data_IF_777856540771
#
_entry.id   IF_777856540771
#
_cell.length_a   1.000
_cell.length_b   1.000
_cell.length_c   1.000
_cell.angle_alpha   90.00
_cell.angle_beta   90.00
_cell.angle_gamma   90.00
#
_symmetry.space_group_name_H-M   'P 1'
#
loop_
_entity.id
_entity.type
_entity.pdbx_description
1 polymer ?
#
# COMPACT_ATOMS: atom_id res chain seq x y z
N UNK A 1 -29.93 18.56 23.67
CA UNK A 1 -30.97 18.68 22.57
C UNK A 1 -31.20 17.68 21.62
N UNK A 2 -31.72 16.94 20.82
CA UNK A 2 -32.14 16.33 19.81
C UNK A 2 -32.58 17.17 18.50
N UNK A 3 -32.14 17.05 17.18
CA UNK A 3 -31.91 17.47 16.20
C UNK A 3 -33.86 17.32 15.76
N UNK A 4 -34.57 18.72 15.26
CA UNK A 4 -35.62 18.56 14.73
C UNK A 4 -35.67 17.11 13.88
N UNK A 5 -37.34 16.41 13.56
CA UNK A 5 -36.90 15.42 12.41
C UNK A 5 -36.86 15.54 11.19
N UNK A 6 -37.01 17.23 10.99
CA UNK A 6 -36.98 17.59 9.49
C UNK A 6 -35.18 17.59 9.52
N UNK A 7 -34.28 17.90 10.36
CA UNK A 7 -32.75 18.07 10.16
C UNK A 7 -32.54 16.23 10.08
N UNK A 8 -32.62 15.74 10.98
CA UNK A 8 -32.54 14.45 11.28
C UNK A 8 -32.43 13.81 9.76
N UNK A 9 -33.46 13.86 9.27
CA UNK A 9 -34.18 13.13 7.79
C UNK A 9 -33.16 14.04 6.51
N UNK A 10 -32.67 15.06 6.84
CA UNK A 10 -31.90 16.22 5.73
C UNK A 10 -30.15 15.53 6.20
N UNK A 11 -30.01 15.37 7.43
CA UNK A 11 -28.72 14.58 7.33
C UNK A 11 -28.31 13.51 7.19
N UNK A 12 -29.55 12.47 7.57
CA UNK A 12 -29.47 11.20 6.81
C UNK A 12 -29.35 11.14 5.51
N UNK A 13 -30.63 11.91 4.60
CA UNK A 13 -30.33 11.90 3.20
C UNK A 13 -28.98 12.62 2.64
N UNK A 14 -28.21 13.46 3.37
CA UNK A 14 -27.22 13.94 2.66
C UNK A 14 -25.83 13.07 3.05
N UNK A 15 -25.79 12.06 4.01
CA UNK A 15 -24.92 10.71 4.38
C UNK A 15 -24.10 11.77 5.55
N UNK A 16 -24.90 12.62 6.03
CA UNK A 16 -24.15 13.43 7.31
C UNK A 16 -23.71 12.66 8.95
N UNK A 17 -23.84 11.37 8.54
CA UNK A 17 -24.04 10.55 9.79
C UNK A 17 -23.18 10.75 11.17
N UNK A 18 -22.41 11.09 11.05
CA UNK A 18 -21.16 11.90 12.34
C UNK A 18 -21.62 13.14 12.93
N UNK A 19 -22.41 13.94 12.35
CA UNK A 19 -22.73 15.33 12.68
C UNK A 19 -24.21 14.86 13.18
N UNK A 20 -25.30 13.61 12.98
CA UNK A 20 -26.33 13.26 13.61
C UNK A 20 -26.06 12.06 14.53
N UNK A 21 -24.77 11.93 14.91
CA UNK A 21 -24.44 11.04 16.11
C UNK A 21 -23.91 11.78 17.58
N UNK A 22 -23.05 13.12 16.68
CA UNK A 22 -22.88 13.50 17.78
C UNK A 22 -23.35 15.28 17.99
N UNK A 23 -24.55 15.26 17.29
CA UNK A 23 -25.52 16.68 17.19
C UNK A 23 -26.03 17.07 18.69
N UNK A 24 -26.63 16.46 19.42
CA UNK A 24 -26.99 16.24 20.91
C UNK A 24 -25.79 16.61 21.81
N UNK A 25 -25.13 16.12 21.88
CA UNK A 25 -23.46 16.43 22.68
C UNK A 25 -23.19 18.17 22.44
N UNK A 26 -22.83 17.86 21.26
CA UNK A 26 -22.44 19.70 20.73
C UNK A 26 -23.04 20.49 20.76
N UNK A 27 -24.64 20.18 20.74
CA UNK A 27 -25.45 21.66 21.01
C UNK A 27 -25.57 21.70 22.22
N UNK A 28 -25.82 21.08 23.04
CA UNK A 28 -25.55 21.12 24.74
C UNK A 28 -23.86 21.62 25.11
N UNK A 29 -23.00 21.47 24.63
CA UNK A 29 -21.59 22.08 24.54
C UNK A 29 -21.50 23.44 23.81
N UNK A 30 -22.19 24.03 22.70
CA UNK A 30 -22.19 24.79 22.48
C UNK A 30 -22.96 26.06 23.11
N UNK A 31 -23.90 25.34 23.87
CA UNK A 31 -25.02 26.39 25.09
C UNK A 31 -24.06 26.68 26.34
N UNK A 32 -23.44 26.19 26.54
CA UNK A 32 -22.62 26.21 27.94
C UNK A 32 -21.82 27.14 27.49
N UNK A 33 -20.85 26.61 26.28
CA UNK A 33 -19.42 27.29 25.74
C UNK A 33 -20.18 28.96 25.46
N UNK A 34 -21.18 29.20 25.17
CA UNK A 34 -21.76 30.46 24.42
C UNK A 34 -20.47 31.04 23.21
N UNK A 35 -20.94 29.64 22.55
CA UNK A 35 -20.00 29.42 21.14
C UNK A 35 -20.94 30.07 19.99
N UNK A 36 -20.45 30.67 19.19
CA UNK A 36 -20.95 31.44 17.92
C UNK A 36 -21.55 30.34 16.87
N UNK A 37 -22.77 30.26 16.14
CA UNK A 37 -23.23 29.59 14.79
C UNK A 37 -22.52 29.25 14.15
N UNK A 38 -21.14 30.13 14.04
CA UNK A 38 -20.40 29.73 12.71
C UNK A 38 -19.11 28.87 13.35
N UNK A 39 -18.55 29.00 14.63
CA UNK A 39 -18.17 27.59 15.49
C UNK A 39 -18.78 26.57 15.60
N UNK A 40 -20.21 26.33 16.38
CA UNK A 40 -20.66 25.42 16.12
C UNK A 40 -21.18 24.76 15.05
N UNK A 41 -21.11 25.22 13.78
CA UNK A 41 -21.29 24.44 12.46
C UNK A 41 -20.01 23.89 11.70
N UNK A 42 -18.76 24.85 12.19
CA UNK A 42 -17.33 24.29 12.22
C UNK A 42 -16.94 22.94 12.66
N UNK A 43 -17.15 22.85 14.23
CA UNK A 43 -17.11 21.89 14.89
C UNK A 43 -17.71 20.92 13.87
N UNK A 44 -19.19 20.61 14.31
CA UNK A 44 -19.75 19.75 13.10
C UNK A 44 -19.36 18.99 12.40
N UNK A 45 -18.97 20.43 11.10
CA UNK A 45 -18.53 19.65 10.06
C UNK A 45 -16.89 19.07 9.70
N UNK A 46 -15.88 19.72 10.83
CA UNK A 46 -14.84 19.33 11.33
C UNK A 46 -14.77 17.88 11.74
N UNK A 47 -15.73 17.29 12.64
CA UNK A 47 -15.94 15.72 12.74
C UNK A 47 -16.16 15.02 11.65
N UNK A 48 -17.43 15.74 10.99
CA UNK A 48 -17.90 14.47 9.82
C UNK A 48 -17.42 14.46 8.85
N UNK A 49 -15.88 15.58 8.50
CA UNK A 49 -14.94 15.49 7.63
C UNK A 49 -13.73 14.67 7.93
N UNK A 50 -13.70 14.71 9.28
CA UNK A 50 -12.45 13.99 9.84
C UNK A 50 -13.18 12.05 9.78
N UNK A 51 -14.70 12.08 9.98
CA UNK A 51 -14.86 10.90 10.09
C UNK A 51 -15.07 10.46 8.46
N UNK A 52 -15.19 10.79 7.47
CA UNK A 52 -15.13 10.52 6.41
C UNK A 52 -13.94 10.20 5.71
N UNK A 53 -12.63 10.58 6.30
CA UNK A 53 -11.16 10.60 5.93
C UNK A 53 -11.31 9.20 6.61
N UNK A 54 -11.23 9.23 7.75
CA UNK A 54 -10.73 7.79 8.61
C UNK A 54 -11.80 6.35 7.85
N UNK A 55 -13.10 6.62 7.45
CA UNK A 55 -13.31 5.95 7.19
C UNK A 55 -13.17 5.39 5.80
N UNK A 56 -12.71 6.22 4.73
CA UNK A 56 -11.91 5.97 3.37
C UNK A 56 -10.78 5.03 3.58
N UNK A 57 -10.13 5.79 4.60
CA UNK A 57 -9.08 5.18 4.53
C UNK A 57 -9.00 3.61 4.93
N UNK A 58 -9.60 3.54 5.93
CA UNK A 58 -10.16 2.06 6.65
C UNK A 58 -10.37 0.89 5.13
N UNK A 59 -11.39 1.93 4.38
CA UNK A 59 -11.81 1.10 3.43
C UNK A 59 -10.73 0.85 2.07
N UNK A 60 -9.86 1.87 2.19
CA UNK A 60 -8.34 1.89 1.10
C UNK A 60 -7.43 0.63 1.64
N UNK A 61 -7.18 0.55 2.98
CA UNK A 61 -6.70 -0.19 3.46
C UNK A 61 -7.25 -2.27 3.10
N UNK A 62 -8.43 -1.86 3.74
CA UNK A 62 -8.79 -3.35 3.54
C UNK A 62 -8.90 -3.67 2.21
N UNK A 63 -9.43 -2.81 1.10
CA UNK A 63 -9.27 -3.41 -0.38
C UNK A 63 -7.40 -2.91 -0.83
N UNK A 64 -6.92 -3.04 0.22
CA UNK A 64 -5.25 -3.15 -0.66
C UNK A 64 -4.79 -4.22 0.36
N UNK A 65 -5.41 -5.45 0.85
CA UNK A 65 -4.54 -7.06 1.48
C UNK A 65 -3.82 -6.48 2.28
N UNK A 66 -3.67 -5.82 2.87
CA UNK A 66 -2.15 -5.36 3.96
C UNK A 66 -2.91 -6.39 4.74
N UNK A 67 -1.31 -7.01 4.91
CA UNK A 67 -1.45 -8.37 6.03
C UNK A 67 -1.67 -7.53 7.63
N UNK A 68 -0.76 -6.96 7.61
CA UNK A 68 -1.04 -6.10 8.92
C UNK A 68 -0.90 -4.60 8.94
N UNK A 69 -1.16 -3.65 10.06
CA UNK A 69 -1.09 -2.59 9.97
C UNK A 69 0.25 -1.96 10.70
N UNK A 70 1.51 -2.35 9.44
CA UNK A 70 2.80 -2.17 10.05
C UNK A 70 2.58 -0.31 9.58
N UNK A 71 3.53 0.31 10.78
CA UNK A 71 3.72 1.42 10.25
C UNK A 71 5.18 1.64 10.19
N UNK A 72 5.56 2.79 9.71
CA UNK A 72 6.88 2.58 9.62
C UNK A 72 7.67 3.62 10.95
N UNK A 73 6.82 4.19 11.79
CA UNK A 73 6.66 4.64 13.24
C UNK A 73 7.24 4.01 13.80
N UNK A 74 6.22 2.46 13.93
CA UNK A 74 6.83 1.02 14.34
C UNK A 74 7.79 0.52 14.19
N UNK A 75 8.52 0.80 13.03
CA UNK A 75 9.31 0.12 12.26
C UNK A 75 11.34 -0.04 13.44
N UNK A 76 11.63 -0.89 14.04
CA UNK A 76 12.88 -1.23 14.85
C UNK A 76 14.09 -0.83 14.35
N UNK A 77 14.14 0.03 14.19
CA UNK A 77 15.57 0.75 13.38
C UNK A 77 16.38 0.54 14.18
N UNK A 78 16.92 0.91 15.38
CA UNK A 78 17.63 0.26 16.31
C UNK A 78 18.17 -1.21 16.35
N UNK A 79 17.27 -1.98 16.26
CA UNK A 79 17.25 -3.39 16.16
C UNK A 79 17.78 -3.74 14.70
N UNK A 80 18.11 -3.05 13.73
CA UNK A 80 17.80 -3.48 12.27
C UNK A 80 19.04 -2.16 11.70
N UNK A 81 20.04 -2.07 11.70
CA UNK A 81 21.43 -1.49 11.59
C UNK A 81 21.62 -1.04 9.73
N UNK A 82 21.30 -2.24 9.02
CA UNK A 82 21.24 -2.29 8.10
C UNK A 82 20.18 -1.65 7.06
N UNK A 83 19.25 -0.67 7.59
CA UNK A 83 18.22 0.01 7.15
C UNK A 83 18.94 1.37 7.63
N UNK A 84 18.76 2.46 6.46
CA UNK A 84 19.19 3.38 6.91
C UNK A 84 17.68 4.20 6.85
N UNK A 85 17.43 4.42 8.05
CA UNK A 85 16.52 5.62 8.58
C UNK A 85 16.17 6.69 7.96
N UNK A 86 17.15 7.31 7.33
CA UNK A 86 16.79 8.67 6.73
C UNK A 86 16.49 8.20 5.23
N UNK A 87 17.44 7.04 4.73
CA UNK A 87 16.61 7.24 3.29
C UNK A 87 14.88 6.34 3.26
N UNK A 88 14.95 5.96 4.21
CA UNK A 88 13.43 5.40 4.50
C UNK A 88 12.24 6.39 4.75
N UNK A 89 13.09 7.70 5.61
CA UNK A 89 11.80 8.71 5.88
C UNK A 89 12.00 9.96 4.20
N UNK A 90 13.08 9.65 3.50
CA UNK A 90 12.92 10.33 2.01
C UNK A 90 11.46 9.56 1.12
N UNK A 91 12.23 7.87 1.25
CA UNK A 91 11.38 7.58 0.22
C UNK A 91 9.03 7.52 1.09
N UNK A 92 9.11 8.33 2.11
CA UNK A 92 8.25 7.66 2.98
C UNK A 92 6.92 9.54 2.26
N UNK A 93 7.98 10.16 1.88
CA UNK A 93 7.23 11.54 1.28
C UNK A 93 7.14 10.88 -0.04
N UNK A 94 7.16 10.06 -0.22
CA UNK A 94 6.19 9.24 -1.86
C UNK A 94 6.73 9.87 -3.07
N UNK A 95 7.66 11.25 -3.23
CA UNK A 95 8.19 11.45 -4.60
C UNK A 95 8.25 10.25 -5.85
N UNK A 96 8.78 9.44 -5.23
CA UNK A 96 8.96 7.71 -6.22
C UNK A 96 7.95 7.36 -7.07
N UNK A 97 6.92 7.51 -6.53
CA UNK A 97 5.51 7.26 -6.73
C UNK A 97 5.01 8.49 -7.74
N UNK A 98 5.47 9.60 -7.87
CA UNK A 98 5.30 10.60 -8.51
C UNK A 98 6.31 10.62 -9.85
N UNK A 99 7.09 9.90 -9.78
CA UNK A 99 8.24 10.14 -10.49
C UNK A 99 7.72 8.47 -11.55
N UNK A 100 7.34 7.33 -11.32
CA UNK A 100 6.72 6.08 -11.43
C UNK A 100 8.09 5.34 -11.18
N UNK A 101 9.02 5.69 -10.37
CA UNK A 101 10.08 4.63 -9.86
C UNK A 101 9.23 3.40 -8.66
N UNK A 102 10.49 2.08 -9.42
CA UNK A 102 10.43 1.05 -8.32
C UNK A 102 11.04 1.21 -7.33
N UNK A 103 10.83 -0.18 -6.45
CA UNK A 103 11.28 0.04 -5.36
C UNK A 103 12.01 -1.39 -4.72
N UNK A 104 13.03 -1.94 -4.87
CA UNK A 104 13.25 -3.47 -4.24
C UNK A 104 13.72 -3.66 -3.23
N UNK A 105 13.04 -4.00 -2.16
CA UNK A 105 14.33 -4.57 -1.08
C UNK A 105 14.28 -5.70 -1.28
N UNK A 106 15.94 -5.57 -0.97
CA UNK A 106 16.51 -7.23 -1.27
C UNK A 106 17.32 -7.36 0.67
N UNK A 107 17.07 -8.66 0.82
CA UNK A 107 17.63 -9.70 1.54
C UNK A 107 17.59 -10.62 2.43
N UNK A 108 18.09 -11.09 3.62
CA UNK A 108 17.59 -12.42 4.62
C UNK A 108 16.29 -12.65 4.81
N UNK A 109 15.66 -13.58 5.22
CA UNK A 109 14.24 -13.77 5.93
C UNK A 109 14.74 -13.23 7.32
N UNK A 110 13.48 -12.83 7.74
CA UNK A 110 13.40 -12.26 8.48
C UNK A 110 13.61 -10.90 9.48
N UNK A 111 14.39 -10.44 8.22
CA UNK A 111 15.36 -9.08 8.17
C UNK A 111 14.30 -7.19 8.23
N UNK A 112 12.87 -7.38 8.50
CA UNK A 112 11.84 -6.86 8.25
C UNK A 112 11.38 -6.47 6.76
N UNK A 113 11.95 -7.06 5.79
CA UNK A 113 11.37 -6.34 4.16
C UNK A 113 10.13 -5.88 4.07
N UNK A 114 9.57 -7.69 4.33
CA UNK A 114 7.60 -6.81 4.26
C UNK A 114 7.19 -5.55 4.65
N UNK A 115 7.58 -5.05 6.43
CA UNK A 115 7.46 -4.44 7.64
C UNK A 115 7.69 -3.19 6.79
N UNK A 116 8.68 -2.77 6.52
CA UNK A 116 8.96 -1.54 5.29
C UNK A 116 8.45 -1.50 4.54
N UNK A 117 8.05 -2.49 3.25
CA UNK A 117 7.40 -2.28 2.37
C UNK A 117 6.01 -1.78 2.35
N UNK A 118 5.52 -2.83 3.45
CA UNK A 118 3.95 -1.76 4.06
C UNK A 118 3.54 -1.10 5.00
N UNK A 119 4.66 -0.79 5.33
CA UNK A 119 5.05 0.72 6.21
C UNK A 119 4.64 1.92 5.01
N UNK A 120 5.39 1.44 3.99
CA UNK A 120 5.52 2.85 2.64
C UNK A 120 4.05 2.57 2.21
N UNK A 121 3.69 1.24 1.76
CA UNK A 121 2.07 1.14 1.19
C UNK A 121 1.09 1.77 2.18
N UNK A 122 1.39 1.53 3.14
CA UNK A 122 0.42 2.55 4.02
C UNK A 122 0.54 3.74 3.95
N UNK A 123 1.46 4.42 3.97
CA UNK A 123 1.83 5.88 4.00
C UNK A 123 0.91 6.31 2.43
N UNK A 124 1.31 5.38 1.17
CA UNK A 124 0.86 6.11 0.03
C UNK A 124 -1.06 5.54 0.04
N UNK A 125 -1.41 4.62 1.44
CA UNK A 125 -2.99 4.79 1.38
C UNK A 125 -3.49 6.10 2.00
N UNK A 126 -2.25 6.14 2.88
CA UNK A 126 -2.89 7.78 3.56
C UNK A 126 -3.06 8.56 3.01
N UNK A 127 -2.44 8.59 1.82
CA UNK A 127 -2.29 9.90 0.65
C UNK A 127 -3.43 9.93 -0.36
N UNK A 128 -3.94 8.73 -0.10
CA UNK A 128 -5.35 8.66 -1.42
C UNK A 128 -4.43 7.62 -2.46
N UNK A 129 -3.57 7.60 -2.90
CA UNK A 129 -3.09 6.17 -3.41
C UNK A 129 -4.15 5.11 -3.46
N UNK A 130 -4.09 4.36 -5.03
CA UNK A 130 -4.89 3.54 -5.00
C UNK A 130 -3.33 2.24 -5.64
N UNK A 131 -3.43 1.67 -3.93
CA UNK A 131 -2.54 0.54 -3.56
C UNK A 131 -2.98 -0.71 -3.83
N UNK A 132 -2.41 -1.95 -4.13
CA UNK A 132 -2.71 -3.53 -3.53
C UNK A 132 -0.94 -4.17 -3.00
N UNK A 133 -1.23 -4.46 -2.10
CA UNK A 133 -0.16 -6.09 -1.29
C UNK A 133 -0.50 -6.91 -1.77
N UNK A 134 0.00 -8.27 -2.45
CA UNK A 134 -0.19 -8.93 -3.11
C UNK A 134 1.59 -10.05 -2.73
N UNK A 135 1.38 -11.06 -1.66
CA UNK A 135 2.02 -12.08 -2.23
C UNK A 135 2.38 -12.71 -3.31
N UNK A 136 3.90 -12.87 -3.91
CA UNK A 136 4.13 -13.13 -5.44
C UNK A 136 3.42 -15.09 -5.63
N UNK A 137 3.46 -15.55 -4.17
CA UNK A 137 2.57 -17.14 -5.11
C UNK A 137 1.24 -16.14 -5.35
N UNK A 138 0.65 -15.50 -4.47
CA UNK A 138 -0.75 -15.64 -4.88
C UNK A 138 -1.17 -14.60 -6.28
N UNK A 139 -0.18 -14.01 -6.17
CA UNK A 139 0.44 -13.04 -7.56
C UNK A 139 -0.21 -14.25 -9.21
N UNK A 140 0.99 -14.70 -8.50
CA UNK A 140 1.33 -15.96 -10.09
C UNK A 140 0.10 -17.15 -10.19
N UNK A 141 -0.56 -17.73 -8.77
CA UNK A 141 -1.94 -18.13 -8.73
C UNK A 141 -2.67 -17.80 -9.53
N UNK A 142 -3.20 -16.30 -9.24
CA UNK A 142 -4.38 -15.51 -9.96
C UNK A 142 -3.71 -15.32 -11.22
N UNK A 143 -2.50 -15.85 -12.08
CA UNK A 143 -2.14 -15.40 -13.72
C UNK A 143 -2.34 -17.23 -14.35
N UNK A 144 -1.88 -18.23 -13.58
CA UNK A 144 -2.10 -19.14 -13.28
C UNK A 144 -3.68 -19.13 -13.61
N UNK A 145 -4.57 -19.02 -13.08
CA UNK A 145 -6.02 -19.37 -13.18
C UNK A 145 -6.31 -18.41 -14.11
N UNK A 146 -6.20 -17.72 -14.41
CA UNK A 146 -6.41 -16.68 -15.01
C UNK A 146 -6.71 -16.91 -17.03
N UNK A 147 -5.40 -18.05 -17.24
CA UNK A 147 -5.24 -18.51 -18.62
C UNK A 147 -6.32 -19.46 -18.48
N UNK A 148 -6.92 -20.25 -17.83
CA UNK A 148 -8.22 -21.18 -17.72
C UNK A 148 -8.91 -20.37 -17.68
N UNK A 149 -9.64 -19.24 -17.61
CA UNK A 149 -11.08 -18.22 -17.43
C UNK A 149 -10.79 -17.30 -18.81
N UNK A 150 -9.55 -16.84 -19.54
CA UNK A 150 -9.36 -16.03 -20.26
C UNK A 150 -9.51 -14.79 -19.81
N UNK A 151 -9.08 -14.75 -18.55
CA UNK A 151 -9.55 -13.30 -17.90
C UNK A 151 -8.21 -12.29 -17.74
N UNK A 152 -7.07 -13.03 -18.05
CA UNK A 152 -5.55 -12.50 -18.09
C UNK A 152 -5.54 -11.15 -18.28
N UNK A 153 -6.57 -10.59 -19.27
CA UNK A 153 -6.95 -8.86 -19.96
C UNK A 153 -7.08 -8.64 -18.41
N UNK A 154 -8.38 -8.82 -17.90
CA UNK A 154 -8.79 -8.41 -16.67
C UNK A 154 -8.00 -7.65 -15.61
N UNK A 155 -7.27 -9.08 -15.32
CA UNK A 155 -6.63 -9.21 -14.26
C UNK A 155 -4.91 -7.94 -14.62
N UNK A 156 -4.58 -8.05 -15.44
CA UNK A 156 -3.71 -7.39 -15.79
C UNK A 156 -4.38 -5.33 -16.22
N UNK A 157 -5.10 -5.71 -16.35
CA UNK A 157 -5.69 -4.42 -16.59
C UNK A 157 -5.76 -3.62 -15.04
N UNK A 158 -6.57 -4.73 -14.06
CA UNK A 158 -6.76 -4.08 -12.73
C UNK A 158 -5.44 -4.10 -12.08
N UNK A 159 -4.21 -4.45 -12.52
CA UNK A 159 -3.21 -4.31 -11.92
C UNK A 159 -2.22 -3.81 -12.37
N UNK A 160 -2.15 -3.05 -13.56
CA UNK A 160 -1.35 -2.37 -14.36
C UNK A 160 -2.27 -0.45 -14.14
N UNK A 161 -3.13 -0.46 -13.49
CA UNK A 161 -3.90 0.34 -13.22
C UNK A 161 -3.47 1.07 -11.96
N UNK A 162 -3.02 0.25 -10.78
CA UNK A 162 -2.62 0.89 -9.52
C UNK A 162 -1.27 1.88 -9.45
N UNK A 163 -1.58 2.43 -8.75
CA UNK A 163 -0.32 3.79 -8.22
C UNK A 163 0.84 3.01 -7.63
N UNK A 164 0.39 1.92 -7.01
CA UNK A 164 1.43 1.19 -5.83
C UNK A 164 1.10 -0.03 -6.37
N UNK A 165 2.56 -1.48 -6.46
CA UNK A 165 1.63 -2.42 -6.59
C UNK A 165 2.85 -2.79 -5.67
N UNK A 166 2.54 -3.67 -4.07
CA UNK A 166 3.65 -4.42 -3.81
C UNK A 166 3.61 -5.80 -3.88
N UNK A 167 4.74 -6.44 -4.04
CA UNK A 167 4.57 -7.84 -4.58
C UNK A 167 5.87 -8.40 -3.73
N UNK A 168 4.85 -8.86 -2.62
CA UNK A 168 6.03 -9.51 -1.25
C UNK A 168 6.53 -10.92 -1.40
N UNK A 169 7.61 -11.35 -1.06
CA UNK A 169 8.04 -12.38 -1.00
C UNK A 169 8.75 -13.78 -2.70
N UNK A 170 8.93 -12.25 -3.27
CA UNK A 170 9.42 -12.44 -4.81
C UNK A 170 10.56 -13.65 -4.86
N UNK A 171 10.69 -14.63 -5.57
CA UNK A 171 11.69 -15.58 -5.67
C UNK A 171 12.01 -17.14 -4.41
N UNK A 172 10.59 -17.22 -3.64
CA UNK A 172 10.10 -18.70 -3.18
C UNK A 172 9.67 -19.31 -3.95
N UNK A 173 9.89 -19.41 -5.39
CA UNK A 173 8.61 -20.29 -5.60
C UNK A 173 9.21 -21.35 -7.35
N UNK A 174 8.93 -21.90 -7.87
CA UNK A 174 9.11 -22.43 -8.91
C UNK A 174 8.10 -22.12 -9.97
N UNK A 175 8.02 -21.34 -10.93
CA UNK A 175 7.18 -20.61 -11.70
C UNK A 175 7.42 -21.65 -12.80
N UNK A 176 5.97 -21.80 -13.62
CA UNK A 176 5.45 -21.97 -15.03
C UNK A 176 5.76 -21.26 -15.66
N UNK A 177 6.64 -21.44 -17.22
CA UNK A 177 6.61 -20.30 -18.33
C UNK A 177 5.34 -19.39 -18.70
N UNK A 178 4.40 -19.53 -18.61
CA UNK A 178 3.05 -19.05 -18.95
C UNK A 178 3.01 -17.95 -17.83
N UNK A 179 3.36 -18.51 -16.41
CA UNK A 179 3.12 -17.47 -15.23
C UNK A 179 4.18 -15.95 -15.34
N UNK A 180 5.56 -16.82 -15.93
CA UNK A 180 7.04 -15.63 -15.91
C UNK A 180 6.64 -14.91 -17.21
N UNK A 181 5.67 -15.34 -18.51
CA UNK A 181 4.98 -14.05 -19.50
C UNK A 181 3.89 -13.13 -19.25
N UNK A 182 3.34 -13.43 -18.43
CA UNK A 182 2.12 -12.84 -18.04
C UNK A 182 2.65 -11.52 -16.85
N UNK A 183 3.86 -11.95 -15.78
CA UNK A 183 4.38 -11.31 -14.72
C UNK A 183 5.45 -10.05 -16.39
N UNK A 184 6.02 -10.22 -16.73
CA UNK A 184 6.43 -9.26 -17.83
C UNK A 184 5.89 -8.63 -18.45
N UNK A 185 4.63 -9.18 -18.93
CA UNK A 185 3.62 -8.14 -19.55
C UNK A 185 2.92 -6.83 -18.68
N UNK A 186 2.88 -8.02 -17.41
CA UNK A 186 2.64 -6.80 -16.49
C UNK A 186 3.52 -5.89 -15.75
N UNK A 187 4.81 -5.84 -15.84
CA UNK A 187 5.86 -5.29 -15.55
C UNK A 187 6.25 -4.34 -16.81
N UNK A 188 5.81 -4.75 -17.86
CA UNK A 188 5.83 -3.48 -19.10
C UNK A 188 4.55 -3.30 -19.30
N UNK A 189 4.26 -3.33 -18.68
CA UNK A 189 2.21 -2.23 -18.88
C UNK A 189 2.78 -1.06 -17.43
N UNK A 190 3.12 -0.99 -16.85
CA UNK A 190 3.33 -0.56 -15.35
C UNK A 190 4.82 0.47 -15.47
N UNK A 191 6.16 -0.60 -16.59
CA UNK A 191 6.60 0.14 -17.21
C UNK A 191 6.96 2.00 -16.97
N UNK A 192 7.74 2.97 -16.14
CA UNK A 192 7.10 4.52 -16.38
C UNK A 192 5.97 4.85 -16.48
N UNK A 193 4.92 3.80 -15.79
CA UNK A 193 3.69 5.24 -15.71
C UNK A 193 2.88 4.70 -14.08
N UNK A 194 3.25 3.74 -13.02
CA UNK A 194 3.11 3.37 -12.15
C UNK A 194 4.19 2.47 -11.41
N UNK A 195 4.57 2.64 -9.74
CA UNK A 195 5.44 2.53 -9.04
C UNK A 195 5.23 0.91 -8.71
N UNK A 196 6.27 -0.04 -8.61
CA UNK A 196 5.71 -1.07 -8.48
C UNK A 196 7.03 -1.30 -6.90
N UNK A 197 6.65 -1.91 -5.61
CA UNK A 197 7.15 -2.06 -4.45
C UNK A 197 7.60 -3.95 -4.99
N UNK A 198 9.16 -3.98 -4.42
CA UNK A 198 9.25 -5.80 -4.29
C UNK A 198 9.74 -6.33 -3.33
N UNK A 199 9.87 -7.27 -2.49
CA UNK A 199 10.35 -7.67 -1.31
C UNK A 199 11.23 -8.90 -2.07
N UNK A 200 12.12 -9.34 -1.50
CA UNK A 200 12.73 -10.50 -2.55
C UNK A 200 14.08 -10.88 -1.24
N UNK A 201 14.36 -12.11 -1.11
CA UNK A 201 15.95 -12.42 -1.26
C UNK A 201 16.29 -12.71 -2.01
N UNK A 202 16.63 -12.86 -2.99
CA UNK A 202 17.01 -12.89 -4.65
C UNK A 202 18.26 -11.70 -4.72
N UNK A 203 19.23 -11.76 -4.68
CA UNK A 203 20.04 -10.63 -5.97
C UNK A 203 19.59 -10.86 -7.31
N UNK A 204 19.48 -9.61 -8.24
CA UNK A 204 19.09 -9.57 -9.43
C UNK A 204 19.74 -10.68 -10.33
N UNK A 205 20.79 -10.83 -10.23
CA UNK A 205 21.30 -12.10 -10.85
C UNK A 205 21.24 -13.45 -11.21
N UNK A 206 20.35 -13.78 -9.92
CA UNK A 206 19.52 -14.82 -9.24
C UNK A 206 18.14 -14.92 -10.24
N UNK A 207 17.73 -13.90 -10.42
CA UNK A 207 16.22 -13.33 -11.30
C UNK A 207 16.00 -14.35 -12.25
N UNK A 208 17.24 -14.59 -13.23
CA UNK A 208 16.99 -15.49 -14.22
C UNK A 208 17.18 -16.64 -13.76
N UNK A 209 17.44 -17.41 -12.94
CA UNK A 209 16.86 -18.67 -12.90
C UNK A 209 15.61 -18.99 -12.74
N UNK A 210 15.19 -17.76 -11.32
CA UNK A 210 13.62 -17.85 -10.89
C UNK A 210 12.74 -17.74 -12.13
N UNK A 211 12.80 -16.88 -12.97
CA UNK A 211 11.76 -16.56 -14.23
C UNK A 211 11.92 -17.25 -15.16
N UNK A 212 13.13 -17.82 -15.78
CA UNK A 212 13.41 -19.24 -16.41
C UNK A 212 13.36 -18.71 -17.94
N UNK A 213 13.27 -17.59 -17.97
CA UNK A 213 13.78 -17.02 -19.83
C UNK A 213 15.07 -15.94 -19.28
N UNK A 214 16.27 -16.25 -19.39
CA UNK A 214 17.03 -15.51 -19.17
C UNK A 214 16.90 -13.82 -20.06
N UNK A 215 17.16 -14.26 -21.60
CA UNK A 215 16.48 -12.86 -22.31
C UNK A 215 15.38 -12.17 -21.64
N UNK A 216 14.76 -12.51 -21.73
CA UNK A 216 13.23 -11.87 -21.11
C UNK A 216 13.56 -11.10 -19.63
N UNK A 217 14.13 -11.75 -18.58
CA UNK A 217 14.38 -11.47 -17.74
C UNK A 217 15.50 -10.22 -17.63
N UNK A 218 16.68 -10.47 -18.48
CA UNK A 218 17.64 -9.02 -18.42
C UNK A 218 16.53 -8.09 -19.10
N UNK A 219 15.76 -8.16 -20.03
CA UNK A 219 15.13 -6.89 -20.18
C UNK A 219 13.84 -6.30 -19.24
N UNK A 220 13.58 -7.46 -18.43
CA UNK A 220 12.87 -6.92 -17.27
C UNK A 220 13.72 -6.44 -16.30
N UNK A 221 14.86 -6.54 -15.95
CA UNK A 221 15.65 -6.27 -15.11
C UNK A 221 16.35 -4.87 -15.36
N UNK A 222 16.17 -4.80 -16.81
CA UNK A 222 16.83 -3.17 -17.15
C UNK A 222 15.60 -2.04 -17.16
N UNK A 223 14.53 -2.94 -17.25
CA UNK A 223 13.30 -1.89 -16.72
C UNK A 223 13.32 -1.21 -15.67
N UNK A 224 13.09 -2.62 -14.75
CA UNK A 224 12.69 -2.47 -12.83
C UNK A 224 13.65 -1.66 -12.49
N UNK A 225 15.42 -1.77 -12.96
CA UNK A 225 16.55 -1.37 -12.52
C UNK A 225 16.67 0.16 -13.10
N UNK A 226 16.23 0.44 -14.24
CA UNK A 226 16.77 1.85 -14.51
C UNK A 226 16.14 2.75 -13.77
N UNK A 227 14.73 2.81 -13.41
CA UNK A 227 13.93 4.07 -12.41
C UNK A 227 13.95 3.10 -11.47
N UNK A 228 14.78 2.58 -10.21
CA UNK A 228 14.78 2.19 -9.18
C UNK A 228 15.33 2.47 -7.95
N UNK A 229 15.05 2.08 -7.13
CA UNK A 229 15.92 2.34 -5.85
C UNK A 229 15.55 0.71 -4.78
N UNK A 230 16.81 0.34 -4.86
CA UNK A 230 17.17 -1.06 -4.35
C UNK A 230 17.87 -0.01 -2.57
N UNK A 231 16.96 -1.24 -1.87
CA UNK A 231 17.80 -1.13 -0.69
C UNK A 231 17.90 -2.77 -0.03
N UNK A 232 19.54 -2.55 0.00
CA UNK A 232 19.97 -3.76 0.61
C UNK A 232 19.88 -3.78 2.10
N UNK A 233 19.41 -4.99 2.92
CA UNK A 233 19.07 -5.19 3.67
C UNK A 233 20.22 -6.29 5.08
N UNK A 234 21.10 -5.77 5.32
CA UNK A 234 22.39 -6.17 5.92
C UNK A 234 21.94 -6.86 6.85
N UNK A 235 21.53 -7.42 8.07
CA UNK A 235 21.34 -7.14 9.25
C UNK A 235 20.51 -8.42 9.93
N UNK A 236 20.48 -8.58 11.49
CA UNK A 236 19.89 -9.39 11.97
C UNK A 236 18.82 -10.04 12.07
N UNK A 237 18.06 -10.99 12.01
CA UNK A 237 16.71 -11.39 12.02
C UNK A 237 15.80 -10.75 12.93
N UNK A 238 14.69 -10.11 12.74
CA UNK A 238 13.44 -9.26 13.69
C UNK A 238 12.98 -10.80 14.24
N UNK A 239 12.82 -11.32 14.22
CA UNK A 239 12.00 -12.42 14.63
C UNK A 239 12.82 -13.77 15.51
N UNK A 240 14.04 -13.25 15.29
CA UNK A 240 14.79 -14.60 16.87
C UNK A 240 14.14 -13.66 18.36
N UNK A 241 13.60 -14.89 18.98
CA UNK A 241 13.65 -14.14 20.39
C UNK A 241 14.86 -13.52 20.91
N UNK A 242 14.48 -12.53 21.58
CA UNK A 242 15.24 -11.69 22.60
C UNK A 242 15.44 -12.66 23.53
N UNK A 243 16.59 -12.75 23.80
CA UNK A 243 17.31 -13.83 25.06
C UNK A 243 16.93 -12.96 25.96
#
# INVERSE_FOLDING_TARGET
MKPSDELEQLLKNLHLNRILDIYGEQSSAAEKEDVTYSEFLTRLMRAQWHHRQETALAWRIKRASLPENWSLASFPFARQPGVSRKQIHTLAELDFIAEAENLVLVGPTGVGKTGLASGLLLKALENGYRCQFIRAQDLFDQMYASLADRSSRQLLNRLSRLDVLLIDELGYLTLKPEQSNIFFKLMEERYHRHSTIITTNLDYDAWGNFLGNPTMVNALLSRVRHYCHTIQIDGPSLRDPQG
#
